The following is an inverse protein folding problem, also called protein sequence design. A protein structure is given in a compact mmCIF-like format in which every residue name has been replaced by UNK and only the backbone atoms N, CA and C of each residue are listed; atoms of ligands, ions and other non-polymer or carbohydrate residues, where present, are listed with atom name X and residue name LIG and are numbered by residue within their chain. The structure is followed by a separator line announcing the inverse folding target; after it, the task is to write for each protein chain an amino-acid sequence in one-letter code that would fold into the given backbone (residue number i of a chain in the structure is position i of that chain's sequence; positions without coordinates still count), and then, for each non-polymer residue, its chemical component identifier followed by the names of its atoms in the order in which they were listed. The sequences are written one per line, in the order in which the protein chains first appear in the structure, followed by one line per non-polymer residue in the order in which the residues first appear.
data_IF_256768583512
#
_entry.id   IF_256768583512
#
_cell.length_a   1.000
_cell.length_b   1.000
_cell.length_c   1.000
_cell.angle_alpha   90.00
_cell.angle_beta   90.00
_cell.angle_gamma   90.00
#
_symmetry.space_group_name_H-M   'P 1'
#
loop_
_entity.id
_entity.type
_entity.pdbx_description
1 polymer ?
#
# COMPACT_ATOMS: atom_id res chain seq x y z
N UNK A 1 -2.55 -24.67 4.64
CA UNK A 1 -2.89 -23.79 4.02
C UNK A 1 -3.41 -22.84 5.19
N UNK A 2 -2.28 -21.27 5.65
CA UNK A 2 -2.62 -20.58 6.42
C UNK A 2 -3.80 -19.36 5.75
N UNK A 3 -5.19 -19.76 6.37
CA UNK A 3 -6.21 -18.55 5.83
C UNK A 3 -6.19 -17.19 6.34
N UNK A 4 -5.13 -16.87 7.72
CA UNK A 4 -5.44 -15.87 7.91
C UNK A 4 -4.10 -14.70 7.63
N UNK A 5 -4.68 -13.54 7.74
CA UNK A 5 -3.83 -12.36 7.31
C UNK A 5 -2.86 -12.80 7.92
N UNK A 6 -1.63 -12.01 7.89
CA UNK A 6 -0.33 -11.50 8.76
C UNK A 6 -1.29 -10.40 10.26
N UNK A 7 -0.98 -10.90 11.41
CA UNK A 7 -1.54 -10.48 12.31
C UNK A 7 -1.11 -9.01 12.39
N UNK A 8 -0.04 -8.56 11.90
CA UNK A 8 0.79 -7.29 11.90
C UNK A 8 0.35 -6.34 10.97
N UNK A 9 -0.18 -6.87 9.64
CA UNK A 9 -0.50 -6.21 8.10
C UNK A 9 -1.06 -4.96 8.39
N UNK A 10 -2.00 -4.67 9.11
CA UNK A 10 -2.84 -3.63 9.29
C UNK A 10 -1.53 -2.53 9.67
N UNK A 11 -1.28 -2.56 10.70
CA UNK A 11 -0.25 -1.71 11.81
C UNK A 11 1.18 -1.31 10.33
N UNK A 12 1.55 -2.76 10.22
CA UNK A 12 2.65 -2.37 8.98
C UNK A 12 2.12 -1.41 7.88
N UNK A 13 0.55 -1.61 7.04
CA UNK A 13 0.15 -0.70 5.87
C UNK A 13 -0.20 0.57 6.46
N UNK A 14 -0.21 1.25 7.56
CA UNK A 14 -0.72 1.72 8.56
C UNK A 14 1.12 3.10 8.75
N UNK A 15 1.68 2.28 8.64
CA UNK A 15 3.15 2.81 9.16
C UNK A 15 4.16 3.26 7.33
N UNK A 16 3.34 2.64 6.65
CA UNK A 16 4.28 2.73 5.22
C UNK A 16 3.34 3.88 4.58
N UNK A 17 2.06 4.10 5.07
CA UNK A 17 1.44 5.43 4.51
C UNK A 17 1.77 6.33 4.84
N UNK A 18 2.03 6.21 6.29
CA UNK A 18 2.51 7.60 7.40
C UNK A 18 4.15 7.76 6.50
N UNK A 19 4.63 6.94 6.37
CA UNK A 19 6.06 7.14 5.86
C UNK A 19 6.33 7.98 4.98
N UNK A 20 4.93 7.67 3.11
CA UNK A 20 4.93 8.19 2.72
C UNK A 20 4.63 9.48 2.78
N UNK A 21 2.94 9.94 3.52
CA UNK A 21 3.00 11.49 3.79
C UNK A 21 4.43 12.07 4.37
N UNK A 22 4.88 11.97 5.62
CA UNK A 22 6.38 12.09 6.18
C UNK A 22 7.52 12.30 4.80
N UNK A 23 7.32 11.62 3.51
CA UNK A 23 8.72 11.39 2.93
C UNK A 23 9.70 10.81 3.34
N UNK A 24 9.50 9.78 4.36
CA UNK A 24 10.40 8.71 5.07
C UNK A 24 10.73 7.64 4.05
N UNK A 25 11.38 7.48 2.70
CA UNK A 25 11.08 6.78 1.74
C UNK A 25 12.11 5.83 1.93
N UNK A 26 13.60 5.86 3.11
CA UNK A 26 14.16 4.87 3.25
C UNK A 26 13.73 3.74 4.28
N UNK A 27 12.56 4.41 5.24
CA UNK A 27 11.79 3.17 5.96
C UNK A 27 10.97 2.65 4.79
N UNK A 28 10.44 3.02 3.94
CA UNK A 28 9.81 2.20 2.94
C UNK A 28 10.46 1.26 2.39
N UNK A 29 11.48 1.82 2.12
CA UNK A 29 12.23 0.77 0.95
C UNK A 29 13.07 -0.27 1.69
N UNK A 30 13.26 -0.16 2.94
CA UNK A 30 14.12 -1.15 4.01
C UNK A 30 12.81 -2.32 3.95
N UNK A 31 11.41 -2.02 3.97
CA UNK A 31 10.48 -3.24 4.18
C UNK A 31 10.25 -3.97 2.57
N UNK A 32 10.96 -3.58 1.82
CA UNK A 32 10.41 -4.12 0.17
C UNK A 32 11.90 -5.09 0.54
N UNK A 33 10.93 -6.60 -0.02
CA UNK A 33 11.59 -7.50 -0.67
C UNK A 33 12.45 -7.37 -1.64
N UNK A 34 13.22 -7.89 -1.68
CA UNK A 34 14.53 -8.47 -3.03
C UNK A 34 14.01 -7.47 -4.39
N UNK A 35 12.93 -8.32 -4.76
CA UNK A 35 12.06 -7.82 -5.74
C UNK A 35 12.24 -6.51 -6.11
N UNK A 36 11.25 -6.17 -5.12
CA UNK A 36 10.97 -4.46 -4.81
C UNK A 36 12.06 -3.52 -5.28
N UNK A 37 12.99 -3.78 -4.52
CA UNK A 37 14.07 -3.15 -3.82
C UNK A 37 15.06 -3.11 -5.43
N UNK A 38 14.89 -4.08 -6.26
CA UNK A 38 15.70 -3.94 -7.64
C UNK A 38 14.76 -3.07 -8.23
N UNK A 39 13.56 -2.69 -8.10
CA UNK A 39 12.73 -2.40 -9.59
C UNK A 39 11.63 -0.63 -8.61
N UNK A 40 12.53 -0.24 -7.41
CA UNK A 40 11.41 0.87 -6.69
C UNK A 40 12.34 1.80 -5.66
N UNK A 41 12.60 2.47 -6.16
CA UNK A 41 14.01 3.37 -5.78
C UNK A 41 12.97 4.17 -4.56
N UNK A 42 13.91 5.04 -3.44
CA UNK A 42 13.83 6.21 -2.92
C UNK A 42 12.89 7.13 -3.56
N UNK A 43 13.86 7.63 -4.98
CA UNK A 43 13.36 8.48 -5.99
C UNK A 43 12.09 8.42 -6.63
N UNK A 44 12.03 7.21 -6.71
CA UNK A 44 11.07 6.85 -7.33
C UNK A 44 9.30 6.64 -6.58
N UNK A 45 9.71 6.50 -5.28
CA UNK A 45 8.35 6.67 -4.10
C UNK A 45 8.39 8.20 -4.44
N UNK A 46 9.13 8.82 -4.36
CA UNK A 46 8.81 10.34 -3.97
C UNK A 46 7.97 11.07 -5.13
N UNK A 47 9.17 10.87 -6.75
CA UNK A 47 8.67 10.71 -7.43
C UNK A 47 6.77 10.25 -7.68
N UNK A 48 6.26 9.23 -7.69
CA UNK A 48 5.24 8.59 -7.61
C UNK A 48 3.96 9.41 -6.33
N UNK A 49 4.86 9.69 -5.15
CA UNK A 49 4.18 10.86 -4.53
C UNK A 49 3.58 12.37 -4.13
N UNK A 50 4.84 12.50 -5.28
CA UNK A 50 4.38 14.32 -5.95
C UNK A 50 3.78 14.20 -6.43
N UNK A 51 3.60 13.08 -8.19
CA UNK A 51 2.75 12.73 -8.74
C UNK A 51 1.47 12.77 -8.47
N UNK A 52 0.69 12.15 -7.17
CA UNK A 52 -0.46 11.96 -6.84
C UNK A 52 -0.96 13.35 -6.20
N UNK A 53 0.13 14.13 -5.03
CA UNK A 53 -0.38 15.15 -4.67
C UNK A 53 -0.12 16.88 -5.74
N UNK A 54 0.23 16.39 -6.87
CA UNK A 54 0.13 17.31 -8.05
C UNK A 54 -0.98 16.69 -8.46
N UNK A 55 -1.92 15.94 -8.79
CA UNK A 55 -3.07 16.09 -9.24
C UNK A 55 -4.17 15.77 -8.16
N UNK A 56 -4.04 15.42 -7.13
CA UNK A 56 -5.04 14.92 -6.18
C UNK A 56 -5.38 16.31 -4.68
N UNK A 57 -4.34 16.94 -4.65
CA UNK A 57 -3.77 17.73 -3.66
C UNK A 57 -3.41 17.31 -2.61
N UNK A 58 -3.22 18.05 -1.61
CA UNK A 58 -2.80 17.61 -0.28
C UNK A 58 -3.11 16.50 0.09
N UNK A 59 -2.02 15.23 0.99
CA UNK A 59 -3.22 14.29 1.63
C UNK A 59 -3.49 14.80 3.14
N UNK A 60 -4.45 14.57 3.64
CA UNK A 60 -5.16 14.81 4.22
C UNK A 60 -5.29 13.36 5.63
N UNK A 61 -5.90 12.29 5.42
CA UNK A 61 -5.96 11.46 6.10
C UNK A 61 -6.33 10.16 5.27
N UNK A 62 -6.40 8.83 6.58
CA UNK A 62 -6.43 7.50 5.82
C UNK A 62 -7.52 7.27 6.88
N UNK A 63 -8.28 6.47 6.02
CA UNK A 63 -9.70 5.71 6.53
C UNK A 63 -8.82 4.29 7.32
N UNK A 64 -10.17 3.32 7.38
CA UNK A 64 -9.63 1.73 8.21
C UNK A 64 -9.10 1.02 7.11
N UNK A 65 -8.26 0.23 8.19
CA UNK A 65 -7.00 -0.87 7.07
C UNK A 65 -7.76 -2.09 6.63
N UNK A 66 -8.29 -2.23 6.12
CA UNK A 66 -8.70 -3.64 5.94
C UNK A 66 -7.30 -4.66 5.13
N UNK A 67 -7.58 -6.27 5.99
CA UNK A 67 -6.74 -7.06 5.91
C UNK A 67 -7.01 -8.49 5.11
N UNK A 68 -7.03 -8.97 4.26
CA UNK A 68 -7.02 -10.30 3.70
C UNK A 68 -6.14 -11.02 3.20
N UNK A 69 -6.40 -12.46 3.35
CA UNK A 69 -5.25 -12.95 2.77
C UNK A 69 -5.68 -13.87 1.28
N UNK A 70 -4.73 -13.63 0.50
CA UNK A 70 -4.68 -14.14 -1.24
C UNK A 70 -3.79 -15.09 -1.23
N UNK A 71 -3.72 -16.06 -1.13
CA UNK A 71 -2.38 -17.24 -1.62
C UNK A 71 -1.78 -17.28 -0.07
N UNK A 72 -0.12 -17.33 -0.84
CA UNK A 72 1.04 -17.15 0.23
C UNK A 72 1.03 -15.36 0.27
N UNK A 73 0.57 -14.06 0.05
CA UNK A 73 0.05 -13.20 0.54
C UNK A 73 -0.64 -12.89 1.58
N UNK A 74 -1.12 -11.35 2.20
CA UNK A 74 -1.13 -10.85 2.96
C UNK A 74 -1.37 -9.35 2.07
N UNK A 75 -2.80 -9.32 1.33
CA UNK A 75 -3.11 -7.90 1.03
C UNK A 75 -4.35 -7.11 1.86
N UNK A 76 -3.47 -5.63 1.74
CA UNK A 76 -4.01 -4.58 2.91
C UNK A 76 -4.76 -3.33 1.97
N UNK A 77 -6.01 -3.07 2.15
CA UNK A 77 -6.68 -1.92 1.31
C UNK A 77 -6.95 -0.62 2.77
N UNK A 78 -6.08 0.40 2.36
CA UNK A 78 -6.36 1.66 3.26
C UNK A 78 -7.01 2.45 2.33
N UNK A 79 -8.35 3.24 2.73
CA UNK A 79 -8.69 3.97 2.02
C UNK A 79 -7.66 5.33 2.26
N UNK A 80 -7.82 6.39 1.19
CA UNK A 80 -6.71 7.62 1.36
C UNK A 80 -7.63 9.08 0.84
N UNK A 81 -7.77 9.77 1.92
CA UNK A 81 -8.46 10.87 1.47
C UNK A 81 -7.67 12.49 0.92
N UNK A 82 -7.59 13.12 -0.40
CA UNK A 82 -6.72 14.02 -0.42
C UNK A 82 -7.79 15.33 -1.13
N UNK A 83 -7.36 16.37 -1.13
CA UNK A 83 -8.01 17.56 -0.99
C UNK A 83 -9.04 17.23 -2.17
N UNK A 84 -8.33 16.76 -3.42
CA UNK A 84 -9.09 16.69 -4.78
C UNK A 84 -9.76 15.31 -5.20
N UNK A 85 -9.63 14.28 -4.12
CA UNK A 85 -10.64 13.15 -4.32
C UNK A 85 -9.80 11.95 -3.58
N UNK A 86 -9.91 10.70 -3.21
CA UNK A 86 -10.10 9.70 -2.60
C UNK A 86 -9.44 8.20 -3.58
N UNK A 87 -8.66 8.25 -2.61
CA UNK A 87 -7.53 6.85 -3.43
C UNK A 87 -7.85 5.32 -2.22
N UNK A 88 -7.14 4.78 -2.71
CA UNK A 88 -6.79 3.53 -2.25
C UNK A 88 -5.38 3.22 -1.86
N UNK A 89 -4.67 3.10 -0.92
CA UNK A 89 -3.53 2.64 -0.42
C UNK A 89 -3.50 0.64 -0.71
N UNK A 90 -2.73 0.10 -1.72
CA UNK A 90 -2.71 -1.45 -1.54
C UNK A 90 -1.49 -1.74 -1.29
N UNK A 91 -1.49 -2.54 -0.46
CA UNK A 91 0.03 -3.41 0.21
C UNK A 91 0.16 -4.61 0.20
N UNK A 92 1.00 -4.94 -0.26
CA UNK A 92 0.91 -6.89 -0.40
C UNK A 92 2.12 -7.12 0.33
N UNK A 93 1.85 -8.16 1.53
CA UNK A 93 2.70 -8.34 2.24
C UNK A 93 3.30 -9.95 2.27
N UNK A 94 4.28 -10.38 2.50
CA UNK A 94 5.00 -11.69 2.56
C UNK A 94 4.72 -12.14 3.50
N UNK A 95 4.57 -13.44 4.18
CA UNK A 95 4.43 -14.36 5.77
C UNK A 95 5.96 -13.44 6.39
N UNK A 96 7.03 -13.45 5.55
CA UNK A 96 8.25 -12.54 6.62
C UNK A 96 8.01 -11.21 6.73
N UNK A 97 6.83 -10.35 6.91
CA UNK A 97 6.92 -9.24 6.65
C UNK A 97 7.31 -8.21 5.67
N UNK A 98 8.09 -8.84 4.73
CA UNK A 98 8.75 -7.94 3.56
C UNK A 98 7.02 -7.32 2.51
N UNK A 99 6.82 -6.36 2.16
CA UNK A 99 6.14 -6.06 0.57
C UNK A 99 6.74 -6.42 -0.36
N UNK A 100 6.13 -6.96 -0.78
CA UNK A 100 5.90 -7.75 -2.16
C UNK A 100 5.12 -6.85 -3.50
N UNK A 101 4.11 -5.68 -2.88
CA UNK A 101 3.80 -4.96 -3.70
C UNK A 101 3.10 -3.78 -2.92
N UNK A 102 3.21 -2.83 -3.99
CA UNK A 102 2.57 -1.38 -3.70
C UNK A 102 2.03 -0.20 -4.28
N UNK A 103 0.76 -0.54 -4.31
CA UNK A 103 0.02 0.74 -5.12
C UNK A 103 -0.76 1.58 -4.61
N UNK A 104 -1.25 2.68 -5.69
CA UNK A 104 -2.14 3.37 -4.94
C UNK A 104 -3.08 3.43 -6.61
N UNK A 105 -4.24 3.05 -6.17
CA UNK A 105 -5.31 2.76 -7.07
C UNK A 105 -6.79 3.68 -6.63
N UNK A 106 -7.37 4.05 -7.74
CA UNK A 106 -8.80 4.70 -7.89
C UNK A 106 -9.65 3.83 -6.94
N UNK A 107 -10.45 4.14 -6.08
CA UNK A 107 -11.28 2.97 -5.09
C UNK A 107 -12.37 2.03 -6.33
N UNK A 108 -12.39 2.54 -7.31
CA UNK A 108 -13.31 1.94 -8.31
C UNK A 108 -12.32 0.33 -8.52
N UNK A 109 -10.95 0.43 -8.93
CA UNK A 109 -9.96 -0.41 -9.27
C UNK A 109 -9.74 -1.06 -7.77
N UNK A 110 -9.89 -0.81 -6.66
CA UNK A 110 -9.50 -1.43 -5.55
C UNK A 110 -10.66 -2.71 -5.32
N UNK A 111 -11.97 -1.77 -5.34
CA UNK A 111 -13.01 -3.06 -5.62
C UNK A 111 -13.25 -4.10 -6.87
N UNK A 112 -12.69 -4.06 -7.66
CA UNK A 112 -12.23 -4.84 -8.77
C UNK A 112 -11.88 -5.77 -8.83
N UNK A 113 -10.51 -5.62 -7.79
CA UNK A 113 -9.33 -6.50 -7.80
C UNK A 113 -9.56 -7.56 -6.39
N UNK A 114 -10.69 -6.50 -5.79
CA UNK A 114 -10.90 -7.93 -4.99
C UNK A 114 -11.69 -8.92 -4.60
N UNK A 115 -12.52 -8.51 -5.69
CA UNK A 115 -13.80 -9.81 -6.89
C UNK A 115 -12.86 -10.74 -7.38
N UNK A 116 -12.05 -10.70 -8.08
CA UNK A 116 -11.22 -11.12 -9.07
C UNK A 116 -9.99 -12.58 -8.17
N UNK A 117 -10.52 -12.79 -6.82
CA UNK A 117 -9.86 -13.80 -6.17
C UNK A 117 -11.05 -15.33 -5.93
N UNK A 118 -11.75 -15.12 -6.82
CA UNK A 118 -13.23 -16.14 -6.90
C UNK A 118 -13.78 -16.74 -8.67
N UNK A 119 -12.66 -17.64 -8.82
CA UNK A 119 -12.87 -18.71 -10.19
C UNK A 119 -11.91 -19.65 -10.11
#
# INVERSE_FOLDING_TARGET
MNTRPLPDAIELARAVIDDHAHGRWPAITERFDETMRAGLTEEGLAEAWAYLAGMAGAYESHGDTDAVRAGDFTITNTPLTFEAGDFVARVTFRDDRTIAGLYILNPDAADGSSKSATT
#
